data_IF_800158481508
#
_entry.id   IF_800158481508
#
_cell.length_a   1.000
_cell.length_b   1.000
_cell.length_c   1.000
_cell.angle_alpha   90.00
_cell.angle_beta   90.00
_cell.angle_gamma   90.00
#
_symmetry.space_group_name_H-M   'P 1'
#
loop_
_entity.id
_entity.type
_entity.pdbx_description
1 polymer ?
#
# COMPACT_ATOMS: atom_id res chain seq x y z
N UNK A 1 12.91 55.47 -36.87
CA UNK A 1 11.82 54.58 -36.32
C UNK A 1 12.57 52.89 -35.93
N UNK A 2 12.21 52.96 -34.12
CA UNK A 2 13.03 52.21 -33.65
C UNK A 2 12.62 50.58 -33.45
N UNK A 3 13.33 49.85 -33.98
CA UNK A 3 13.22 48.35 -34.06
C UNK A 3 13.33 47.94 -33.01
N UNK A 4 12.65 47.36 -32.44
CA UNK A 4 12.43 46.74 -30.58
C UNK A 4 13.10 44.98 -30.71
N UNK A 5 14.03 45.02 -29.74
CA UNK A 5 14.66 43.45 -29.64
C UNK A 5 13.52 42.42 -29.06
N UNK A 6 13.08 41.32 -29.61
CA UNK A 6 12.44 40.47 -29.02
C UNK A 6 13.67 39.26 -28.50
N UNK A 7 13.72 39.64 -27.00
CA UNK A 7 14.43 38.38 -26.33
C UNK A 7 13.97 37.54 -25.56
N UNK A 8 13.68 36.30 -26.64
CA UNK A 8 13.18 34.61 -26.52
C UNK A 8 14.28 33.64 -25.33
N UNK A 9 13.32 34.24 -23.88
CA UNK A 9 14.26 33.58 -23.27
C UNK A 9 13.88 31.79 -22.69
N UNK A 10 14.58 30.60 -22.92
CA UNK A 10 14.11 29.67 -23.40
C UNK A 10 14.31 28.53 -21.97
N UNK A 11 12.83 28.28 -21.46
CA UNK A 11 12.58 27.54 -20.46
C UNK A 11 13.83 26.24 -20.51
N UNK A 12 14.44 25.70 -20.00
CA UNK A 12 14.91 24.60 -19.73
C UNK A 12 14.35 23.64 -18.83
N UNK A 13 13.22 22.95 -19.32
CA UNK A 13 12.50 21.94 -18.28
C UNK A 13 13.22 21.24 -17.80
N UNK A 14 13.98 20.53 -16.48
CA UNK A 14 14.84 19.73 -15.80
C UNK A 14 13.80 18.76 -15.93
N UNK A 15 13.96 17.42 -16.58
CA UNK A 15 13.04 16.30 -16.35
C UNK A 15 13.92 15.57 -15.32
N UNK A 16 12.93 15.90 -13.87
CA UNK A 16 13.27 15.06 -12.35
C UNK A 16 12.51 13.61 -12.49
N UNK A 17 13.43 12.44 -12.64
CA UNK A 17 12.95 11.00 -13.01
C UNK A 17 12.46 10.88 -11.62
N UNK A 18 11.23 10.64 -11.73
CA UNK A 18 10.47 10.10 -10.72
C UNK A 18 11.06 8.74 -10.55
N UNK A 19 11.66 8.38 -9.16
CA UNK A 19 11.68 7.05 -8.89
C UNK A 19 10.20 6.39 -8.22
N UNK A 20 9.64 5.59 -9.58
CA UNK A 20 8.34 4.67 -8.91
C UNK A 20 8.63 3.81 -8.12
N UNK A 21 7.85 3.70 -7.39
CA UNK A 21 8.21 3.09 -5.58
C UNK A 21 8.49 1.47 -6.02
N UNK A 22 9.54 0.85 -5.47
CA UNK A 22 9.59 -0.32 -5.33
C UNK A 22 8.91 -1.15 -4.54
N UNK A 23 8.10 -1.81 -5.41
CA UNK A 23 7.05 -2.97 -4.93
C UNK A 23 7.60 -4.48 -5.34
N UNK A 24 7.82 -4.75 -4.45
CA UNK A 24 8.34 -6.57 -4.16
C UNK A 24 7.57 -7.35 -4.70
N UNK A 25 7.43 -8.58 -5.49
CA UNK A 25 7.01 -9.93 -5.48
C UNK A 25 7.53 -11.03 -4.81
N UNK A 26 6.66 -12.02 -4.16
CA UNK A 26 7.04 -12.75 -3.79
C UNK A 26 6.40 -14.18 -3.78
N UNK A 27 6.77 -15.36 -3.83
CA UNK A 27 5.65 -16.74 -3.48
C UNK A 27 5.46 -17.40 -2.20
N UNK A 28 4.37 -17.37 -1.68
CA UNK A 28 4.48 -18.71 -0.88
C UNK A 28 4.03 -20.40 -1.13
N UNK A 29 4.39 -21.43 -0.74
CA UNK A 29 4.01 -22.50 -1.72
C UNK A 29 3.83 -23.80 -0.46
N UNK A 30 2.62 -23.88 0.38
CA UNK A 30 2.03 -24.65 1.29
C UNK A 30 1.96 -26.09 0.71
N UNK A 31 3.40 -26.55 1.21
CA UNK A 31 3.78 -28.24 0.52
C UNK A 31 2.49 -29.00 1.03
N UNK A 32 2.14 -28.91 2.35
CA UNK A 32 1.19 -29.97 3.13
C UNK A 32 -0.31 -29.58 2.33
N UNK A 33 -1.32 -28.33 1.50
CA UNK A 33 -2.03 -28.44 0.88
C UNK A 33 -1.98 -28.44 -0.53
N UNK A 34 -0.76 -28.17 -1.11
CA UNK A 34 -0.50 -28.36 -2.60
C UNK A 34 -0.98 -26.76 -3.22
N UNK A 35 -0.91 -25.96 -2.24
CA UNK A 35 -1.37 -25.01 -2.80
C UNK A 35 -0.46 -23.58 -2.74
N UNK A 36 -0.56 -22.44 -4.22
CA UNK A 36 0.94 -21.16 -3.77
C UNK A 36 -0.35 -20.27 -3.47
N UNK A 37 0.19 -19.22 -3.11
CA UNK A 37 -0.27 -17.53 -2.91
C UNK A 37 1.15 -16.52 -3.70
N UNK A 38 0.77 -15.89 -4.43
CA UNK A 38 1.60 -14.51 -5.23
C UNK A 38 1.40 -13.54 -4.03
N UNK A 39 2.27 -12.96 -3.51
CA UNK A 39 2.34 -11.31 -3.21
C UNK A 39 2.86 -10.33 -3.71
N UNK A 40 2.09 -9.46 -3.92
CA UNK A 40 2.81 -8.11 -3.97
C UNK A 40 2.86 -7.15 -2.38
N UNK A 41 4.00 -6.57 -2.80
CA UNK A 41 4.13 -5.16 -0.79
C UNK A 41 4.79 -4.48 -1.65
N UNK A 42 4.35 -3.00 -1.00
CA UNK A 42 5.38 -2.25 -1.17
C UNK A 42 5.02 -1.00 0.15
N UNK A 43 6.32 -0.57 0.07
CA UNK A 43 6.20 0.37 1.92
C UNK A 43 5.93 1.85 1.70
N UNK A 44 5.23 2.67 2.99
CA UNK A 44 5.20 4.14 2.58
C UNK A 44 6.06 4.63 2.52
N UNK A 45 6.33 5.66 2.11
CA UNK A 45 7.03 6.80 1.72
C UNK A 45 7.25 7.90 2.65
N UNK A 46 6.99 7.50 3.52
CA UNK A 46 6.83 8.43 5.03
C UNK A 46 7.01 7.72 5.78
N UNK A 47 7.87 7.92 6.82
CA UNK A 47 7.50 6.83 8.57
C UNK A 47 7.10 8.09 9.06
N UNK A 48 6.86 7.53 10.27
CA UNK A 48 5.76 8.17 11.99
C UNK A 48 6.38 7.37 12.56
N UNK A 49 6.30 8.89 13.97
CA UNK A 49 7.43 8.43 15.13
C UNK A 49 5.96 8.10 15.96
N UNK A 50 6.01 6.70 16.38
CA UNK A 50 5.59 6.73 17.94
C UNK A 50 6.47 6.42 19.06
N UNK A 51 5.78 7.10 20.27
CA UNK A 51 6.39 7.40 21.17
C UNK A 51 6.66 5.79 22.29
N UNK A 52 7.07 5.84 23.46
CA UNK A 52 7.42 4.51 24.21
C UNK A 52 5.76 3.47 24.14
N UNK A 53 5.93 2.58 24.10
CA UNK A 53 6.84 1.97 24.36
C UNK A 53 7.56 1.50 22.84
N UNK A 54 6.92 2.10 21.23
CA UNK A 54 7.33 1.58 20.19
C UNK A 54 8.93 2.63 19.98
N UNK A 55 9.58 3.54 20.71
CA UNK A 55 10.58 4.14 20.42
C UNK A 55 10.73 4.43 19.40
N UNK A 56 10.32 5.16 18.02
CA UNK A 56 10.30 5.75 17.09
C UNK A 56 9.84 5.92 15.97
N UNK A 57 10.78 5.84 14.44
CA UNK A 57 10.56 5.87 13.51
C UNK A 57 9.18 4.33 13.13
N UNK A 58 8.43 4.37 12.47
CA UNK A 58 7.65 3.23 12.27
C UNK A 58 7.10 3.60 10.57
N UNK A 59 6.91 2.47 9.40
CA UNK A 59 6.44 2.21 7.98
C UNK A 59 5.39 1.90 7.99
N UNK A 60 4.92 2.11 7.27
CA UNK A 60 3.26 0.76 6.82
C UNK A 60 3.69 0.24 5.45
N UNK A 61 3.85 -1.15 5.99
CA UNK A 61 3.71 -2.31 4.60
C UNK A 61 2.10 -2.15 3.86
N UNK A 62 1.89 -1.93 2.75
CA UNK A 62 1.09 -2.28 2.26
C UNK A 62 1.24 -3.91 1.11
N UNK A 63 0.34 -4.71 1.17
CA UNK A 63 0.54 -5.91 1.37
C UNK A 63 -1.07 -6.28 0.33
N UNK A 64 -0.59 -6.88 -0.91
CA UNK A 64 -2.02 -7.33 -1.99
C UNK A 64 -1.50 -9.20 -1.67
N UNK A 65 -2.40 -10.18 -1.49
CA UNK A 65 -2.26 -11.01 -1.86
C UNK A 65 -3.08 -11.98 -2.23
N UNK A 66 -2.83 -13.30 -3.62
CA UNK A 66 -3.85 -13.95 -4.02
C UNK A 66 -4.62 -15.02 -2.73
N UNK A 67 -5.94 -15.67 -3.44
CA UNK A 67 -5.94 -16.68 -2.70
C UNK A 67 -5.26 -17.60 -2.88
N UNK A 68 -4.71 -18.37 -1.71
CA UNK A 68 -4.35 -20.10 -1.61
C UNK A 68 -5.20 -20.78 -2.65
N UNK A 69 -3.93 -21.06 -3.67
CA UNK A 69 -4.34 -21.73 -5.11
C UNK A 69 -3.73 -23.16 -5.53
N UNK A 70 -4.47 -24.19 -5.03
CA UNK A 70 -4.31 -25.34 -6.05
C UNK A 70 -3.81 -25.03 -7.66
N UNK A 71 -2.70 -24.88 -8.09
CA UNK A 71 -2.16 -24.54 -9.50
C UNK A 71 -2.70 -25.90 -10.61
N UNK A 72 -3.22 -25.23 -11.43
CA UNK A 72 -3.60 -26.21 -12.32
C UNK A 72 -2.28 -26.45 -13.20
N UNK A 73 -2.46 -27.72 -14.08
CA UNK A 73 -1.02 -28.04 -15.57
C UNK A 73 -1.01 -26.61 -16.18
N UNK A 74 0.11 -26.33 -15.81
CA UNK A 74 0.92 -25.33 -16.85
C UNK A 74 0.55 -24.03 -16.50
N UNK A 75 -0.17 -23.89 -15.09
CA UNK A 75 -0.29 -22.53 -14.58
C UNK A 75 0.78 -22.09 -13.88
N UNK A 76 1.32 -20.86 -13.65
CA UNK A 76 2.29 -20.60 -12.88
C UNK A 76 1.74 -19.78 -11.41
N UNK A 77 2.41 -19.80 -10.62
CA UNK A 77 2.22 -18.87 -9.21
C UNK A 77 1.69 -17.30 -9.94
N UNK A 78 2.85 -17.21 -10.44
CA UNK A 78 2.67 -15.54 -11.48
C UNK A 78 1.73 -15.23 -12.29
N UNK A 79 1.04 -16.23 -12.33
CA UNK A 79 -0.66 -16.07 -13.38
C UNK A 79 -1.84 -15.03 -12.25
N UNK A 80 -1.40 -15.60 -11.02
CA UNK A 80 -2.30 -15.38 -9.51
C UNK A 80 -2.63 -13.85 -9.57
N UNK A 81 -4.04 -13.75 -9.43
CA UNK A 81 -4.40 -12.11 -9.15
C UNK A 81 -4.47 -12.00 -7.26
N UNK A 82 -4.24 -10.95 -7.27
CA UNK A 82 -4.35 -10.50 -5.62
C UNK A 82 -5.56 -10.78 -5.41
N UNK A 83 -6.60 -10.79 -4.48
CA UNK A 83 -7.74 -10.84 -3.75
C UNK A 83 -7.88 -10.14 -2.89
N UNK A 84 -6.96 -10.41 -2.16
CA UNK A 84 -6.77 -9.54 -0.39
C UNK A 84 -5.50 -8.34 -0.49
N UNK A 85 -6.22 -7.67 0.26
CA UNK A 85 -5.75 -6.58 0.80
C UNK A 85 -4.76 -6.21 2.44
N UNK A 86 -3.88 -6.15 2.95
CA UNK A 86 -3.28 -6.24 4.08
C UNK A 86 -2.43 -4.95 4.48
N UNK A 87 -2.58 -4.16 5.47
CA UNK A 87 -2.07 -3.12 5.79
C UNK A 87 -0.84 -3.87 7.14
N UNK A 88 0.37 -3.44 7.38
CA UNK A 88 1.00 -4.17 7.93
C UNK A 88 2.13 -2.98 8.90
N UNK A 89 2.18 -2.84 10.12
CA UNK A 89 3.06 -1.84 10.84
C UNK A 89 4.17 -2.30 11.32
N UNK A 90 5.23 -1.53 11.17
CA UNK A 90 6.42 -1.90 11.28
C UNK A 90 6.91 -1.81 13.18
N UNK A 91 6.25 -0.84 13.38
CA UNK A 91 6.19 -0.68 14.79
C UNK A 91 4.69 -0.24 15.42
N UNK A 92 4.34 -0.21 16.78
CA UNK A 92 3.01 0.43 16.98
C UNK A 92 2.00 -0.86 17.25
N UNK A 93 0.64 -0.70 17.43
CA UNK A 93 -0.48 -1.46 17.39
C UNK A 93 -1.77 -0.99 17.04
N UNK A 94 -2.15 -1.08 15.85
CA UNK A 94 -3.87 -0.37 15.37
C UNK A 94 -4.79 -0.52 16.44
N UNK A 95 -5.52 0.61 16.26
CA UNK A 95 -6.42 0.53 17.13
C UNK A 95 -7.67 0.41 16.61
N UNK A 96 -8.74 -0.88 16.76
CA UNK A 96 -9.91 -0.82 16.57
C UNK A 96 -10.69 -0.79 17.14
N UNK A 97 -11.52 0.33 17.98
CA UNK A 97 -12.62 0.36 18.75
C UNK A 97 -13.98 -1.03 18.25
N UNK A 98 -13.89 -1.54 19.07
CA UNK A 98 -15.17 -2.84 18.77
C UNK A 98 -16.31 -2.63 18.91
N UNK A 99 -16.43 -1.66 19.06
CA UNK A 99 -18.03 -0.95 18.74
C UNK A 99 -18.47 -0.45 17.73
N UNK A 100 -18.01 0.14 17.13
CA UNK A 100 -18.62 0.93 15.94
C UNK A 100 -17.55 0.09 14.23
N UNK A 101 -17.22 -0.79 14.61
CA UNK A 101 -16.53 -1.19 13.62
C UNK A 101 -15.45 -0.53 13.33
N UNK A 102 -13.92 -0.98 12.76
CA UNK A 102 -12.87 -0.72 12.01
C UNK A 102 -12.70 -0.10 10.90
N UNK A 103 -12.58 1.39 11.15
CA UNK A 103 -12.44 1.62 9.51
C UNK A 103 -11.49 2.38 9.33
N UNK A 104 -10.60 2.83 8.28
CA UNK A 104 -9.64 3.68 7.93
C UNK A 104 -9.89 4.82 6.78
N UNK A 105 -9.14 6.23 6.66
CA UNK A 105 -9.47 7.11 5.68
C UNK A 105 -9.15 6.77 4.65
N UNK A 106 -8.91 6.54 3.67
CA UNK A 106 -8.14 6.65 2.22
C UNK A 106 -8.35 7.82 1.45
N UNK A 107 -6.80 8.36 0.85
CA UNK A 107 -6.98 9.44 -0.21
C UNK A 107 -6.29 8.93 -1.74
N UNK A 108 -7.01 8.19 -2.35
CA UNK A 108 -6.17 8.02 -3.80
C UNK A 108 -6.05 9.84 -4.50
N UNK A 109 -4.97 9.85 -5.33
CA UNK A 109 -4.70 10.84 -5.91
C UNK A 109 -5.23 12.38 -4.94
N UNK A 110 -5.92 13.22 -5.57
CA UNK A 110 -6.70 14.26 -5.60
C UNK A 110 -7.93 14.05 -4.93
N UNK A 111 -8.95 12.65 -5.28
CA UNK A 111 -10.17 12.41 -5.02
C UNK A 111 -10.63 12.84 -3.54
N UNK A 112 -12.05 12.59 -3.26
CA UNK A 112 -12.46 12.80 -2.22
C UNK A 112 -11.69 11.41 -0.92
N UNK A 113 -11.87 11.72 0.23
CA UNK A 113 -11.68 10.62 1.46
C UNK A 113 -12.77 9.62 0.77
N UNK A 114 -11.99 8.53 0.80
CA UNK A 114 -12.91 7.54 1.12
C UNK A 114 -12.94 6.52 2.71
N UNK A 115 -14.05 6.05 2.69
CA UNK A 115 -13.56 4.74 4.24
C UNK A 115 -13.70 3.64 3.69
N UNK A 116 -12.71 2.77 4.21
CA UNK A 116 -12.72 0.75 4.28
C UNK A 116 -12.92 0.98 5.15
N UNK A 117 -13.86 0.05 5.42
CA UNK A 117 -13.81 -1.22 6.32
C UNK A 117 -12.50 -2.15 6.61
N UNK A 118 -12.36 -2.53 7.93
CA UNK A 118 -10.79 -3.24 8.16
C UNK A 118 -11.50 -4.19 8.87
N UNK A 119 -11.21 -5.66 8.94
CA UNK A 119 -10.91 -6.49 9.96
C UNK A 119 -9.47 -6.49 10.26
N UNK A 120 -9.35 -6.76 11.80
CA UNK A 120 -8.23 -7.68 12.71
C UNK A 120 -7.54 -8.75 12.20
N UNK A 121 -6.24 -9.31 12.52
CA UNK A 121 -5.98 -10.52 12.42
C UNK A 121 -6.58 -11.68 13.60
N UNK A 122 -6.96 -13.05 12.47
CA UNK A 122 -7.35 -13.57 13.99
C UNK A 122 -6.89 -14.71 14.46
N UNK A 123 -5.50 -14.30 14.33
CA UNK A 123 -4.66 -14.94 15.39
C UNK A 123 -3.51 -13.90 16.31
N UNK A 124 -4.78 -12.90 16.04
CA UNK A 124 -4.11 -11.60 17.43
C UNK A 124 -3.17 -10.74 17.68
N UNK A 125 -2.92 -10.82 16.12
CA UNK A 125 -2.13 -9.74 15.56
C UNK A 125 -2.68 -8.44 15.68
N UNK A 126 -2.21 -7.48 16.34
CA UNK A 126 -2.26 -6.02 16.34
C UNK A 126 -1.75 -5.14 15.39
N UNK A 127 -0.86 -5.46 14.77
CA UNK A 127 0.32 -4.68 14.15
C UNK A 127 0.00 -5.03 12.17
N UNK A 128 -1.58 -5.86 11.90
CA UNK A 128 -1.71 -6.41 10.95
C UNK A 128 -3.43 -5.40 10.74
N UNK A 129 -3.93 -5.09 9.86
CA UNK A 129 -5.63 -5.24 9.36
C UNK A 129 -5.78 -5.58 7.54
N UNK A 130 -6.89 -6.14 7.30
CA UNK A 130 -7.28 -6.91 6.63
C UNK A 130 -8.31 -5.89 6.00
N UNK A 131 -8.33 -5.53 4.41
CA UNK A 131 -9.46 -4.71 4.04
C UNK A 131 -10.26 -5.73 3.85
N UNK A 132 -11.52 -4.93 4.44
CA UNK A 132 -12.84 -5.76 4.20
C UNK A 132 -13.05 -6.08 2.67
N UNK A 133 -13.76 -4.96 1.46
CA UNK A 133 -13.63 -4.92 0.31
C UNK A 133 -12.59 -4.35 -0.74
N UNK A 134 -11.79 -5.67 -0.55
CA UNK A 134 -10.86 -5.85 -1.36
C UNK A 134 -10.71 -5.61 -2.16
N UNK A 135 -11.29 -6.45 -3.50
CA UNK A 135 -11.62 -6.10 -4.71
C UNK A 135 -11.51 -4.55 -4.95
N UNK A 136 -12.48 -3.79 -4.72
CA UNK A 136 -12.56 -2.42 -4.88
C UNK A 136 -11.24 -1.52 -4.55
N UNK A 137 -10.57 -1.99 -3.02
CA UNK A 137 -9.18 -1.32 -3.16
C UNK A 137 -8.07 -1.53 -4.05
N UNK A 138 -7.94 -2.76 -4.13
CA UNK A 138 -6.85 -3.27 -5.40
C UNK A 138 -7.16 -2.58 -6.47
N UNK A 139 -8.53 -2.39 -7.50
CA UNK A 139 -8.71 -1.84 -8.27
C UNK A 139 -7.79 -0.29 -8.06
N UNK A 140 -8.63 0.10 -7.18
CA UNK A 140 -8.28 1.63 -7.00
C UNK A 140 -6.78 1.52 -6.55
N UNK A 141 -5.80 0.57 -6.36
CA UNK A 141 -4.19 0.68 -6.35
C UNK A 141 -3.75 0.41 -7.93
N UNK A 142 -4.41 -0.31 -8.76
CA UNK A 142 -3.96 -0.53 -10.17
C UNK A 142 -4.28 0.84 -10.76
N UNK A 143 -5.04 1.70 -10.80
CA UNK A 143 -5.78 2.62 -11.52
C UNK A 143 -4.89 3.72 -10.84
N UNK A 144 -4.61 4.00 -9.95
CA UNK A 144 -4.15 5.39 -9.29
C UNK A 144 -2.56 5.65 -9.07
N UNK A 145 -1.87 6.59 -8.99
CA UNK A 145 -0.82 6.89 -8.31
C UNK A 145 -0.20 7.39 -7.32
N UNK A 146 -0.86 7.63 -6.28
CA UNK A 146 -0.78 7.66 -5.56
C UNK A 146 -1.66 7.48 -4.21
N UNK A 147 -1.47 7.05 -3.35
CA UNK A 147 -2.48 6.85 -1.73
C UNK A 147 -1.85 7.57 -0.81
N UNK A 148 -2.80 8.19 -0.02
CA UNK A 148 -2.56 8.33 1.44
C UNK A 148 -3.75 7.62 2.52
N UNK A 149 -3.35 7.35 3.59
CA UNK A 149 -3.85 6.47 4.40
C UNK A 149 -3.51 6.64 5.57
N UNK A 150 -4.55 6.66 6.31
CA UNK A 150 -4.84 7.26 7.65
C UNK A 150 -5.37 6.45 8.63
N UNK A 151 -4.51 5.68 9.41
CA UNK A 151 -5.08 4.37 10.45
C UNK A 151 -4.95 5.29 12.00
N UNK A 152 -5.68 4.74 13.06
CA UNK A 152 -5.77 4.71 14.71
C UNK A 152 -4.77 3.73 14.83
N UNK A 153 -3.86 4.39 15.84
CA UNK A 153 -2.87 3.59 16.37
C UNK A 153 -2.79 3.63 18.29
N UNK A 154 -2.74 2.75 18.38
CA UNK A 154 -2.94 2.56 20.35
C UNK A 154 -2.31 3.78 20.69
N UNK A 155 -2.37 4.66 21.61
CA UNK A 155 -1.90 5.58 22.16
C UNK A 155 -1.19 6.74 21.41
N UNK A 156 -1.32 6.76 19.94
CA UNK A 156 -0.55 7.46 19.36
C UNK A 156 -2.10 8.68 18.30
N UNK A 157 -3.32 8.01 17.99
CA UNK A 157 -4.27 8.54 17.46
C UNK A 157 -3.91 8.22 16.01
N UNK A 158 -4.99 9.02 15.25
CA UNK A 158 -4.67 8.78 13.87
C UNK A 158 -3.21 8.92 13.19
N UNK A 159 -2.87 8.29 12.45
CA UNK A 159 -1.54 8.93 11.85
C UNK A 159 -1.86 8.49 10.03
N UNK A 160 -0.92 9.40 9.32
CA UNK A 160 -1.01 9.20 7.91
C UNK A 160 0.19 8.43 7.56
N UNK A 161 0.02 7.68 6.38
CA UNK A 161 1.10 7.13 5.39
C UNK A 161 0.98 7.47 4.42
N UNK A 162 1.64 7.79 2.91
CA UNK A 162 1.33 7.78 1.98
C UNK A 162 2.61 6.82 1.11
N UNK A 163 2.43 6.59 0.28
CA UNK A 163 2.57 5.53 -0.82
C UNK A 163 2.74 6.04 -2.12
N UNK A 164 3.55 5.82 -3.06
CA UNK A 164 3.86 5.94 -4.29
C UNK A 164 3.27 4.30 -5.25
N UNK A 165 2.05 4.86 -5.85
CA UNK A 165 1.88 3.17 -6.87
C UNK A 165 2.41 3.44 -7.92
N UNK A 166 2.78 4.22 -8.63
CA UNK A 166 3.55 3.94 -10.07
C UNK A 166 4.19 2.62 -10.23
N UNK A 167 4.68 1.91 -9.49
CA UNK A 167 6.01 0.84 -9.52
C UNK A 167 4.66 -0.61 -9.48
N UNK A 168 3.27 -0.22 -9.41
CA UNK A 168 2.83 -1.92 -9.13
C UNK A 168 3.04 -2.55 -10.22
N UNK A 169 2.93 -2.09 -11.51
CA UNK A 169 2.82 -2.68 -12.72
C UNK A 169 4.12 -3.19 -13.24
N UNK A 170 5.23 -2.88 -12.79
CA UNK A 170 6.54 -3.85 -12.63
C UNK A 170 7.45 -4.07 -10.96
N UNK A 171 6.63 -4.74 -10.59
CA UNK A 171 7.46 -5.58 -9.28
C UNK A 171 8.71 -5.87 -9.72
N UNK A 172 9.53 -5.76 -8.60
CA UNK A 172 10.85 -6.56 -8.82
C UNK A 172 10.69 -8.25 -7.51
N UNK A 173 11.19 -8.89 -8.01
CA UNK A 173 11.62 -10.34 -6.93
C UNK A 173 12.50 -9.90 -5.64
N UNK A 174 11.25 -10.56 -4.94
CA UNK A 174 12.30 -10.30 -3.16
C UNK A 174 14.11 -11.03 -3.52
#
# INVERSE_FOLDING_TARGET
MKLGKISVAALLFIAVPTVAADWIVSYDNDEMRGTSTKFLQTDSDNTVNFDFPYNGGSSMTLVLRSKKTELKDGQKADDLKPAEAMLMISKGQFSCASIDGCSISVKFDSEKIQKYEVNTAANGRSDVLFIGNAPSFIKNIQTHKKLMLEANFYQAGPRQFKFNLEGYSTPKNN
#
